data_IF_653433949875
#
_entry.id   IF_653433949875
#
_cell.length_a   1.000
_cell.length_b   1.000
_cell.length_c   1.000
_cell.angle_alpha   90.00
_cell.angle_beta   90.00
_cell.angle_gamma   90.00
#
_symmetry.space_group_name_H-M   'P 1'
#
loop_
_entity.id
_entity.type
_entity.pdbx_description
1 polymer ?
#
# COMPACT_ATOMS: atom_id res chain seq x y z
N UNK A 1 6.04 -7.93 -9.91
CA UNK A 1 5.61 -8.69 -9.39
C UNK A 1 4.25 -8.75 -9.06
N UNK A 2 3.49 -9.92 -8.87
CA UNK A 2 1.88 -9.82 -8.58
C UNK A 2 1.64 -10.64 -7.49
N UNK A 3 0.55 -9.82 -6.67
CA UNK A 3 -0.05 -9.84 -5.91
C UNK A 3 -1.39 -10.45 -6.05
N UNK A 4 -1.44 -11.56 -5.41
CA UNK A 4 -3.01 -12.81 -5.50
C UNK A 4 -3.02 -12.98 -4.32
N UNK A 5 -3.11 -12.40 -2.71
CA UNK A 5 -3.80 -12.44 -1.52
C UNK A 5 -4.98 -11.58 -2.00
N UNK A 6 -6.03 -11.57 -1.33
CA UNK A 6 -7.14 -11.07 -1.09
C UNK A 6 -7.05 -10.14 -0.26
N UNK A 7 -6.11 -10.22 0.77
CA UNK A 7 -5.66 -9.45 2.13
C UNK A 7 -4.02 -9.38 2.22
N UNK A 8 -3.29 -8.22 2.23
CA UNK A 8 -2.27 -8.17 2.69
C UNK A 8 -1.74 -7.25 3.05
N UNK A 9 -0.65 -7.20 3.62
CA UNK A 9 0.40 -6.26 4.56
C UNK A 9 1.21 -5.37 3.89
N UNK A 10 1.12 -4.11 4.14
CA UNK A 10 2.47 -3.23 3.45
C UNK A 10 2.83 -2.58 4.25
N UNK A 11 4.18 -1.84 4.05
CA UNK A 11 5.34 -0.85 4.29
C UNK A 11 5.25 0.22 3.73
N UNK A 12 4.50 1.35 4.05
CA UNK A 12 5.09 1.85 3.21
C UNK A 12 5.68 3.39 4.00
N UNK A 13 7.10 3.78 2.55
CA UNK A 13 7.74 4.85 2.43
C UNK A 13 6.53 5.95 1.89
N UNK A 14 5.93 7.23 2.23
CA UNK A 14 5.40 8.45 1.91
C UNK A 14 6.38 9.12 1.61
N UNK A 15 5.97 10.49 0.62
CA UNK A 15 6.88 11.07 0.17
C UNK A 15 7.85 10.94 -0.37
N UNK A 16 8.01 9.64 -1.53
CA UNK A 16 8.31 8.95 -2.35
C UNK A 16 8.93 9.85 -3.22
N UNK A 17 9.77 9.31 -4.10
CA UNK A 17 9.67 10.19 -5.81
C UNK A 17 8.47 9.24 -6.86
N UNK A 18 8.61 8.45 -6.78
CA UNK A 18 7.29 7.45 -7.13
C UNK A 18 6.41 6.59 -6.80
N UNK A 19 5.14 6.16 -7.41
CA UNK A 19 4.93 4.92 -6.51
C UNK A 19 5.20 3.60 -6.94
N UNK A 20 5.81 2.94 -6.15
CA UNK A 20 6.03 1.68 -6.56
C UNK A 20 5.73 0.53 -5.73
N UNK A 21 6.07 -0.96 -5.85
CA UNK A 21 6.33 -2.42 -4.89
C UNK A 21 7.79 -2.11 -4.96
N UNK A 22 8.32 -2.14 -4.21
CA UNK A 22 9.73 -2.57 -3.56
C UNK A 22 10.86 -3.68 -3.53
N UNK A 23 9.35 -4.41 -2.99
CA UNK A 23 9.75 -6.14 -2.42
C UNK A 23 9.14 -6.18 -1.53
N UNK A 24 9.45 -7.71 -0.87
CA UNK A 24 8.38 -8.30 -0.22
C UNK A 24 9.55 -8.78 1.04
N UNK A 25 9.01 -8.02 2.48
CA UNK A 25 9.67 -8.21 3.78
C UNK A 25 9.80 -9.29 4.11
N UNK A 26 9.95 -10.73 4.41
CA UNK A 26 10.05 -12.01 4.91
C UNK A 26 9.34 -12.16 6.32
N UNK A 27 10.64 -11.11 7.04
CA UNK A 27 10.76 -11.20 8.13
C UNK A 27 9.30 -10.26 8.78
N UNK A 28 8.66 -9.41 8.03
CA UNK A 28 7.28 -8.46 8.23
C UNK A 28 6.05 -9.44 7.97
N UNK A 29 6.07 -9.81 7.04
CA UNK A 29 5.15 -10.47 5.88
C UNK A 29 4.60 -9.79 5.38
N UNK A 30 5.34 -8.52 4.65
CA UNK A 30 4.92 -7.76 4.42
C UNK A 30 5.64 -7.42 2.86
N UNK A 31 4.47 -6.67 2.10
CA UNK A 31 5.25 -5.77 0.66
C UNK A 31 6.10 -4.18 1.22
N UNK A 32 6.61 -3.92 0.80
CA UNK A 32 7.45 -2.65 1.18
C UNK A 32 6.87 -1.74 -0.30
N UNK A 33 6.54 -0.74 -0.03
CA UNK A 33 5.72 -0.15 -1.01
C UNK A 33 6.42 1.46 -1.15
N UNK A 34 6.48 2.91 -2.00
CA UNK A 34 6.68 4.06 -1.97
C UNK A 34 5.59 4.84 -2.39
N UNK A 35 4.94 5.64 -2.33
CA UNK A 35 4.52 6.21 -2.26
C UNK A 35 4.16 7.83 -2.81
N UNK A 36 4.17 8.85 -3.46
CA UNK A 36 4.46 9.99 -4.26
C UNK A 36 3.94 10.70 -2.74
N UNK A 37 2.56 10.12 -2.38
CA UNK A 37 1.54 11.11 -1.51
C UNK A 37 2.54 11.59 -0.13
N UNK A 38 2.57 12.76 0.23
CA UNK A 38 2.63 12.65 1.54
C UNK A 38 1.82 12.21 2.59
N UNK A 39 2.84 11.96 4.48
CA UNK A 39 2.07 11.09 5.16
C UNK A 39 0.74 11.95 5.80
N UNK A 40 -0.07 12.99 5.35
CA UNK A 40 -0.51 13.98 5.96
C UNK A 40 -2.21 14.09 5.18
N UNK A 41 -2.90 14.39 6.13
CA UNK A 41 -4.24 14.69 5.97
C UNK A 41 -5.23 13.63 5.02
N UNK A 42 -4.64 12.51 5.19
CA UNK A 42 -4.74 11.01 4.63
C UNK A 42 -4.34 11.00 3.00
N UNK A 43 -3.22 11.73 2.61
CA UNK A 43 -3.10 11.83 1.18
C UNK A 43 -2.70 10.49 0.37
N UNK A 44 -1.32 10.30 1.96
CA UNK A 44 -1.01 9.30 1.66
C UNK A 44 -2.07 7.72 1.15
N UNK A 45 -3.07 7.32 2.01
CA UNK A 45 -3.89 6.85 2.09
C UNK A 45 -4.55 6.66 0.94
N UNK A 46 -4.89 7.58 0.00
CA UNK A 46 -6.11 8.18 -1.21
C UNK A 46 -5.24 7.46 -2.17
N UNK A 47 -3.30 7.73 -1.88
CA UNK A 47 -2.64 7.46 -3.00
C UNK A 47 -2.44 5.74 -3.03
N UNK A 48 -2.18 4.93 -2.22
CA UNK A 48 -2.02 3.89 -2.29
C UNK A 48 -3.19 2.76 -2.60
N UNK A 49 -4.57 3.72 -2.13
CA UNK A 49 -5.94 3.29 -2.73
C UNK A 49 -5.73 3.15 -4.00
N UNK A 50 -5.39 4.77 -5.03
CA UNK A 50 -5.35 5.01 -6.05
C UNK A 50 -4.23 3.34 -7.03
N UNK A 51 -3.18 3.61 -6.72
CA UNK A 51 -2.04 2.59 -6.85
C UNK A 51 -2.70 1.44 -6.97
N UNK A 52 -2.73 0.80 -5.74
CA UNK A 52 -3.14 -0.80 -6.09
C UNK A 52 -4.54 -0.91 -6.54
N UNK A 53 -5.24 -0.37 -6.73
CA UNK A 53 -6.75 -0.31 -7.79
C UNK A 53 -6.10 -0.26 -9.14
N UNK A 54 -4.93 0.71 -9.31
CA UNK A 54 -4.92 0.57 -10.93
C UNK A 54 -4.21 -0.98 -11.20
N UNK A 55 -3.31 -0.94 -9.92
CA UNK A 55 -2.32 -2.39 -10.46
C UNK A 55 -3.19 -3.63 -10.22
N UNK A 56 -3.97 -3.97 -9.47
CA UNK A 56 -4.83 -4.74 -9.55
C UNK A 56 -5.69 -4.92 -10.23
N UNK A 57 -6.68 -3.80 -10.59
CA UNK A 57 -7.49 -3.82 -11.50
C UNK A 57 -8.44 -3.83 -10.67
N UNK A 58 -8.66 -3.72 -9.43
CA UNK A 58 -9.69 -4.02 -8.48
C UNK A 58 -9.92 -3.04 -7.52
N UNK A 59 -11.27 -2.99 -6.74
CA UNK A 59 -11.33 -2.31 -5.63
C UNK A 59 -10.27 -2.60 -4.66
N UNK A 60 -10.03 -1.52 -3.92
CA UNK A 60 -9.48 -2.26 -2.38
C UNK A 60 -9.46 -1.05 -1.25
N UNK A 61 -9.18 -1.57 -0.14
CA UNK A 61 -9.88 -0.80 0.87
C UNK A 61 -8.56 -0.86 2.30
N UNK A 62 -8.17 0.14 2.62
CA UNK A 62 -7.09 0.16 3.65
C UNK A 62 -7.96 -0.85 5.44
N UNK A 63 -7.93 -1.90 5.30
CA UNK A 63 -8.66 -1.99 6.45
C UNK A 63 -8.40 -1.83 7.79
N UNK A 64 -6.92 -2.00 8.17
CA UNK A 64 -6.18 -1.46 8.93
C UNK A 64 -4.77 -0.66 8.92
N UNK A 65 -4.79 0.46 10.27
CA UNK A 65 -3.27 1.23 9.74
C UNK A 65 -3.96 1.95 8.91
N UNK A 66 -4.23 2.81 9.48
CA UNK A 66 -5.10 4.50 8.40
C UNK A 66 -3.49 5.44 8.85
N UNK A 67 -3.34 5.56 10.58
CA UNK A 67 -2.52 5.96 10.46
C UNK A 67 -0.98 5.69 11.11
N UNK A 68 -0.75 4.58 10.14
CA UNK A 68 0.25 4.26 10.50
C UNK A 68 1.17 3.58 8.79
N UNK A 69 2.42 3.40 9.04
CA UNK A 69 3.50 3.28 8.28
C UNK A 69 2.84 1.90 7.73
N UNK A 70 2.58 0.74 8.55
CA UNK A 70 2.54 -0.66 8.56
C UNK A 70 0.62 -0.85 8.58
N UNK A 71 0.10 -0.92 7.07
CA UNK A 71 -1.02 -1.37 6.96
C UNK A 71 -1.67 -2.70 6.42
N UNK A 72 -2.93 -2.50 6.25
CA UNK A 72 -3.66 -4.10 5.58
C UNK A 72 -4.66 -3.43 4.74
N UNK A 73 -4.48 -4.34 3.49
CA UNK A 73 -4.90 -3.53 2.42
C UNK A 73 -5.96 -4.99 2.11
N UNK A 74 -7.52 -5.01 1.87
CA UNK A 74 -8.49 -5.82 1.40
C UNK A 74 -8.82 -5.37 0.33
N UNK A 75 -8.68 -6.63 -1.22
CA UNK A 75 -9.10 -6.74 -2.41
C UNK A 75 -10.51 -6.91 -2.18
N UNK A 76 -11.38 -6.02 -3.18
CA UNK A 76 -12.59 -6.24 -2.78
C UNK A 76 -13.23 -7.10 -4.24
#
# INVERSE_FOLDING_TARGET
>A
MQIKEDIFNIIVKANSSRNEILGYDKEKGAYRVSIKAKAEDNKANIGIIKFFSKLLKKRVKIIRGLKSKEKVIRVE
#
